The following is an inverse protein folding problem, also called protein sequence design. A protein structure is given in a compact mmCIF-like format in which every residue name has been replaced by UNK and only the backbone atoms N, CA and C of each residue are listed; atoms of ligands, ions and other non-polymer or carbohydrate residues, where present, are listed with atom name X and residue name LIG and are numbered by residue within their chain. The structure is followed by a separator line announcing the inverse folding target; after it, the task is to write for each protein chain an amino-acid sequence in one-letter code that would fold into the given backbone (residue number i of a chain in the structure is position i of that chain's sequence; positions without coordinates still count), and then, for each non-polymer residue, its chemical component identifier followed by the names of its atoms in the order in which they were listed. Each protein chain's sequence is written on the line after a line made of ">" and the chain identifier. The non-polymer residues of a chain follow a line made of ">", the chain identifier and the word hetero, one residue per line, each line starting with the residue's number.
data_IF_952938493853
#
_entry.id   IF_952938493853
#
_cell.length_a   1.000
_cell.length_b   1.000
_cell.length_c   1.000
_cell.angle_alpha   90.00
_cell.angle_beta   90.00
_cell.angle_gamma   90.00
#
_symmetry.space_group_name_H-M   'P 1'
#
loop_
_entity.id
_entity.type
_entity.pdbx_description
1 polymer ?
#
# COMPACT_ATOMS: atom_id res chain seq x y z
N UNK A 1 11.03 15.92 8.31
CA UNK A 1 12.80 14.71 7.69
C UNK A 1 12.92 13.85 8.24
N UNK A 2 12.83 12.74 8.79
CA UNK A 2 13.73 12.19 9.23
C UNK A 2 14.86 11.14 8.85
N UNK A 3 15.57 11.71 7.11
CA UNK A 3 16.36 10.17 6.57
C UNK A 3 17.54 9.96 6.84
N UNK A 4 17.75 11.32 7.84
CA UNK A 4 19.11 10.61 8.34
C UNK A 4 19.04 10.17 9.57
N UNK A 5 18.11 9.75 10.46
CA UNK A 5 17.65 8.98 11.76
C UNK A 5 17.41 7.66 11.54
N UNK A 6 16.89 7.08 10.41
CA UNK A 6 16.59 5.65 9.99
C UNK A 6 17.68 4.83 11.09
N UNK A 7 16.79 3.60 11.55
CA UNK A 7 17.82 2.51 12.26
C UNK A 7 18.44 1.81 11.34
N UNK A 8 19.35 2.17 10.70
CA UNK A 8 19.84 1.17 9.55
C UNK A 8 21.30 1.18 9.57
N UNK A 9 22.26 0.30 9.73
CA UNK A 9 23.43 -0.21 10.25
C UNK A 9 24.60 -0.04 9.04
N UNK A 10 24.49 -0.35 8.08
CA UNK A 10 25.77 -0.47 7.32
C UNK A 10 25.15 0.08 6.16
N UNK A 11 23.89 0.94 5.50
CA UNK A 11 23.94 1.42 4.37
C UNK A 11 22.56 2.13 4.52
N UNK A 12 22.46 3.23 4.21
CA UNK A 12 21.40 4.14 4.66
C UNK A 12 20.77 4.86 3.25
N UNK A 13 19.27 5.14 3.00
CA UNK A 13 18.41 5.22 2.09
C UNK A 13 18.10 3.78 1.07
N UNK A 14 17.15 3.95 0.30
CA UNK A 14 16.45 3.28 -0.79
C UNK A 14 16.22 3.97 -1.91
N UNK A 15 16.22 3.60 -3.24
CA UNK A 15 15.05 4.06 -4.39
C UNK A 15 13.81 3.19 -3.35
N UNK A 16 12.96 3.96 -4.32
CA UNK A 16 11.34 3.42 -4.82
C UNK A 16 11.71 2.45 -6.08
N UNK A 17 10.52 1.19 -6.45
CA UNK A 17 10.84 0.89 -7.17
C UNK A 17 10.01 2.01 -8.54
N UNK A 18 10.87 1.70 -9.73
CA UNK A 18 10.84 1.91 -10.90
C UNK A 18 9.07 2.01 -11.08
N UNK A 19 9.00 3.49 -11.54
CA UNK A 19 7.32 4.23 -12.53
C UNK A 19 7.13 4.79 -13.61
N UNK A 20 6.56 4.53 -13.69
CA UNK A 20 6.17 5.50 -15.16
C UNK A 20 5.25 6.75 -15.18
N UNK A 21 5.39 7.22 -15.45
CA UNK A 21 4.42 8.84 -15.15
C UNK A 21 3.87 9.08 -16.12
N UNK A 22 2.60 8.77 -15.98
CA UNK A 22 1.38 9.48 -17.57
C UNK A 22 0.72 10.80 -16.61
N UNK A 23 -0.09 11.25 -17.67
CA UNK A 23 -0.76 12.47 -17.66
C UNK A 23 -2.71 11.93 -17.53
N UNK A 24 -3.36 11.89 -16.76
CA UNK A 24 -5.09 11.52 -17.10
C UNK A 24 -5.71 12.93 -16.79
N UNK A 25 -6.97 13.07 -17.24
CA UNK A 25 -7.84 14.19 -17.04
C UNK A 25 -9.01 13.65 -16.33
N UNK A 26 -9.35 14.07 -15.88
CA UNK A 26 -10.27 13.49 -14.99
C UNK A 26 -11.42 14.59 -13.92
N UNK A 27 -12.85 15.29 -14.77
CA UNK A 27 -13.52 16.31 -14.66
C UNK A 27 -13.26 17.33 -15.31
N UNK A 28 -12.09 17.63 -15.88
CA UNK A 28 -11.27 18.88 -16.59
C UNK A 28 -10.18 19.05 -16.32
N UNK A 29 -9.66 18.13 -14.91
CA UNK A 29 -8.76 18.41 -14.01
C UNK A 29 -7.69 17.27 -14.28
N UNK A 30 -6.30 17.81 -14.51
CA UNK A 30 -4.94 16.87 -15.12
C UNK A 30 -4.43 16.51 -14.03
N UNK A 31 -4.40 15.30 -13.46
CA UNK A 31 -3.69 14.56 -12.59
C UNK A 31 -2.63 13.05 -13.22
N UNK A 32 -1.20 13.69 -12.20
CA UNK A 32 -0.16 12.73 -12.62
C UNK A 32 -1.08 11.24 -12.04
N UNK A 33 -0.31 10.42 -12.82
CA UNK A 33 -0.34 8.54 -12.46
C UNK A 33 0.50 8.25 -12.54
N UNK A 34 0.73 7.46 -11.55
CA UNK A 34 2.18 6.59 -11.40
C UNK A 34 2.38 5.07 -11.30
N UNK A 35 2.26 4.54 -12.57
CA UNK A 35 2.25 3.31 -12.32
C UNK A 35 3.78 2.20 -12.15
N UNK A 36 3.80 1.05 -11.60
CA UNK A 36 4.76 0.43 -11.10
C UNK A 36 5.30 -0.08 -12.82
N UNK A 37 7.23 -0.13 -13.44
CA UNK A 37 7.36 -0.88 -14.56
C UNK A 37 6.59 -1.65 -15.24
N UNK A 38 6.43 -2.26 -16.38
CA UNK A 38 6.37 -3.46 -16.80
C UNK A 38 7.86 -4.81 -16.04
N UNK A 39 8.94 -3.78 -16.46
CA UNK A 39 10.15 -4.69 -16.06
C UNK A 39 9.78 -5.70 -14.40
N UNK A 40 9.56 -4.85 -13.93
CA UNK A 40 9.14 -6.03 -12.31
C UNK A 40 8.18 -7.01 -12.53
N UNK A 41 7.50 -6.91 -13.95
CA UNK A 41 6.94 -8.57 -13.77
C UNK A 41 7.91 -9.57 -14.16
N UNK A 42 9.09 -9.13 -14.67
CA UNK A 42 10.14 -10.35 -14.18
C UNK A 42 10.78 -10.58 -13.48
N UNK A 43 10.70 -10.44 -12.13
CA UNK A 43 11.13 -10.59 -10.97
C UNK A 43 9.93 -11.37 -9.95
N UNK A 44 9.00 -10.98 -10.59
CA UNK A 44 7.58 -11.49 -9.46
C UNK A 44 7.84 -12.68 -9.70
N UNK A 45 7.33 -13.97 -8.46
CA UNK A 45 7.32 -15.07 -8.54
C UNK A 45 5.73 -15.79 -8.77
N UNK A 46 5.19 -16.55 -7.76
CA UNK A 46 4.59 -17.15 -7.86
C UNK A 46 3.22 -15.94 -7.61
N UNK A 47 2.19 -16.54 -8.57
CA UNK A 47 0.73 -15.65 -7.90
C UNK A 47 -0.41 -16.59 -7.47
N UNK A 48 -1.06 -15.68 -6.57
CA UNK A 48 -1.91 -16.48 -5.83
C UNK A 48 -3.44 -15.76 -6.21
N UNK A 49 -4.57 -16.23 -7.39
CA UNK A 49 -5.25 -15.43 -7.44
C UNK A 49 -6.88 -16.34 -6.82
N UNK A 50 -7.15 -15.22 -6.40
CA UNK A 50 -8.89 -15.47 -5.80
C UNK A 50 -9.69 -14.42 -6.09
N UNK A 51 -10.72 -14.76 -6.74
CA UNK A 51 -12.31 -13.99 -7.32
C UNK A 51 -12.87 -14.27 -6.88
N UNK A 52 -13.89 -13.06 -7.00
CA UNK A 52 -15.93 -13.45 -6.11
C UNK A 52 -15.41 -13.57 -4.64
N UNK A 53 -14.67 -13.18 -3.89
CA UNK A 53 -14.58 -13.56 -2.43
C UNK A 53 -15.48 -12.83 -1.39
N UNK A 54 -16.73 -13.27 -1.16
CA UNK A 54 -17.56 -13.04 -0.13
C UNK A 54 -16.92 -12.95 1.23
N UNK A 55 -16.18 -12.53 2.12
CA UNK A 55 -15.18 -12.57 2.53
C UNK A 55 -14.83 -11.28 3.29
N UNK A 56 -15.32 -11.40 4.94
CA UNK A 56 -14.86 -10.74 5.92
C UNK A 56 -13.53 -10.18 6.52
N UNK A 57 -12.62 -11.21 6.00
CA UNK A 57 -11.20 -11.46 6.20
C UNK A 57 -10.54 -12.43 5.51
N UNK A 58 -9.60 -12.24 5.20
CA UNK A 58 -8.21 -13.15 4.86
C UNK A 58 -7.06 -13.38 5.34
N UNK A 59 -6.59 -14.32 5.47
CA UNK A 59 -4.90 -14.68 5.87
C UNK A 59 -4.16 -14.48 4.32
N UNK A 60 -3.39 -14.30 4.34
CA UNK A 60 -2.29 -14.14 3.05
C UNK A 60 -1.49 -15.55 2.94
N UNK A 61 -1.70 -16.07 4.63
CA UNK A 61 -0.36 -17.10 4.44
C UNK A 61 -1.69 -18.05 4.27
N UNK A 62 -3.02 -18.53 4.49
CA UNK A 62 -3.90 -19.58 3.48
C UNK A 62 -3.49 -19.13 1.97
N UNK A 63 -3.43 -18.15 1.66
CA UNK A 63 -3.12 -17.72 0.38
C UNK A 63 -2.01 -18.93 -0.70
N UNK A 64 -0.77 -18.91 1.07
CA UNK A 64 0.64 -19.42 0.41
C UNK A 64 1.38 -18.23 -0.13
N UNK A 65 0.91 -17.59 0.23
CA UNK A 65 1.99 -16.26 0.56
C UNK A 65 2.36 -15.74 2.00
N UNK A 66 3.56 -16.42 1.92
CA UNK A 66 4.98 -16.50 2.88
C UNK A 66 5.90 -15.48 2.92
N UNK A 67 6.33 -14.97 1.61
CA UNK A 67 7.27 -13.99 1.60
C UNK A 67 7.08 -12.33 1.90
N UNK A 68 7.81 -11.92 2.73
CA UNK A 68 8.03 -10.49 3.14
C UNK A 68 7.89 -9.90 2.18
N UNK A 69 8.54 -10.31 0.48
CA UNK A 69 8.68 -9.10 -0.19
C UNK A 69 7.16 -9.78 -1.01
N UNK A 70 6.17 -9.29 -1.76
CA UNK A 70 5.18 -9.63 -2.37
C UNK A 70 4.37 -8.52 -3.02
N UNK A 71 3.40 -8.78 -4.25
CA UNK A 71 3.07 -7.69 -4.83
C UNK A 71 0.93 -8.06 -4.52
N UNK A 72 0.64 -7.28 -4.38
CA UNK A 72 -0.86 -7.08 -4.07
C UNK A 72 -1.77 -6.45 -5.12
N UNK A 73 -2.79 -6.93 -5.80
CA UNK A 73 -3.70 -6.90 -6.88
C UNK A 73 -5.43 -6.74 -6.18
N UNK A 74 -5.92 -5.73 -5.98
CA UNK A 74 -7.36 -6.13 -5.32
C UNK A 74 -8.26 -5.01 -6.04
N UNK A 75 -9.19 -6.11 -5.77
CA UNK A 75 -11.06 -5.01 -6.39
C UNK A 75 -11.83 -5.41 -5.66
N UNK A 76 -12.06 -4.43 -5.00
CA UNK A 76 -13.60 -4.15 -4.36
C UNK A 76 -14.97 -3.24 -4.49
N UNK A 77 -15.69 -3.34 -4.37
CA UNK A 77 -16.71 -2.86 -3.96
C UNK A 77 -16.39 -1.02 -3.58
N UNK A 78 -16.96 -0.15 -3.59
CA UNK A 78 -16.79 1.22 -2.94
C UNK A 78 -17.08 1.09 -1.42
N UNK A 79 -16.57 0.00 -0.69
CA UNK A 79 -16.34 -0.05 0.78
C UNK A 79 -15.34 -0.17 1.21
N UNK A 80 -15.36 0.15 2.47
CA UNK A 80 -13.97 0.27 3.20
C UNK A 80 -13.02 -0.83 3.11
N UNK A 81 -11.91 -0.86 3.65
CA UNK A 81 -11.10 -2.30 4.06
C UNK A 81 -10.12 -1.92 4.34
N UNK A 82 -9.28 -2.95 4.78
CA UNK A 82 -8.52 -2.56 5.89
C UNK A 82 -7.18 -3.99 5.40
N UNK A 83 -5.67 -3.28 5.03
CA UNK A 83 -4.84 -4.78 5.06
C UNK A 83 -3.65 -4.43 5.99
N UNK A 84 -3.64 -5.87 7.09
CA UNK A 84 -2.85 -5.51 8.43
C UNK A 84 -2.08 -6.27 7.98
N UNK A 85 -0.33 -5.75 7.74
CA UNK A 85 0.79 -6.33 7.83
C UNK A 85 1.30 -6.62 9.20
N UNK A 86 1.14 -7.72 9.52
CA UNK A 86 1.78 -8.11 10.69
C UNK A 86 2.82 -9.28 11.29
N UNK A 87 3.41 -9.20 12.71
CA UNK A 87 4.77 -9.62 12.56
C UNK A 87 4.13 -10.24 14.09
N UNK A 88 4.87 -11.34 14.50
CA UNK A 88 5.34 -12.59 16.07
C UNK A 88 5.07 -11.53 16.87
N UNK A 89 6.04 -10.49 17.21
CA UNK A 89 6.08 -9.09 18.00
C UNK A 89 4.49 -8.52 18.27
N UNK A 90 3.78 -8.75 17.41
CA UNK A 90 2.44 -7.95 17.84
C UNK A 90 2.47 -6.45 17.07
N UNK A 91 3.55 -6.17 16.51
CA UNK A 91 3.83 -5.07 15.39
C UNK A 91 3.04 -5.07 14.27
N UNK A 92 2.63 -4.22 14.07
CA UNK A 92 1.79 -4.22 12.41
C UNK A 92 1.34 -2.63 11.63
N UNK A 93 1.06 -2.60 10.94
CA UNK A 93 1.06 -1.53 9.71
C UNK A 93 -0.28 -1.73 8.82
N UNK A 94 -1.33 -0.68 9.41
CA UNK A 94 -2.75 -0.92 8.53
C UNK A 94 -2.34 0.20 6.74
N UNK A 95 -3.05 -0.64 6.32
CA UNK A 95 -2.91 0.56 4.79
C UNK A 95 -4.57 -0.24 4.70
N UNK A 96 -5.33 0.71 3.76
CA UNK A 96 -6.43 0.55 3.54
C UNK A 96 -7.17 1.93 2.79
N UNK A 97 -9.20 1.24 2.63
CA UNK A 97 -9.59 2.55 2.13
C UNK A 97 -10.77 2.71 3.67
N UNK A 98 -10.82 3.91 3.54
CA UNK A 98 -12.12 4.74 4.21
C UNK A 98 -13.23 4.76 3.25
N UNK A 99 -14.16 4.50 2.51
CA UNK A 99 -15.57 4.46 2.13
C UNK A 99 -16.37 5.95 2.62
N UNK A 100 -16.58 6.25 4.19
CA UNK A 100 -17.10 7.39 4.50
C UNK A 100 -16.43 8.65 4.41
N UNK A 101 -14.69 8.59 4.75
CA UNK A 101 -13.86 9.75 3.75
C UNK A 101 -13.40 9.85 2.70
N UNK A 102 -13.81 9.04 2.21
CA UNK A 102 -12.91 8.73 0.53
C UNK A 102 -11.45 8.81 0.40
N UNK A 103 -10.86 8.26 1.46
CA UNK A 103 -9.37 8.39 1.67
C UNK A 103 -8.88 6.68 1.32
N UNK A 104 -7.88 7.06 1.16
CA UNK A 104 -6.49 5.62 1.19
C UNK A 104 -5.82 6.05 1.86
N UNK A 105 -5.39 5.22 3.00
CA UNK A 105 -4.59 5.65 4.23
C UNK A 105 -3.12 4.50 4.22
N UNK A 106 -2.38 4.72 5.00
CA UNK A 106 -1.31 4.28 5.53
C UNK A 106 -1.38 4.45 7.20
N UNK A 107 -1.51 3.12 8.22
CA UNK A 107 -1.22 3.61 9.45
C UNK A 107 0.22 3.14 9.73
N UNK A 108 1.35 3.78 10.14
CA UNK A 108 2.38 3.41 11.04
C UNK A 108 2.61 3.58 12.37
N UNK A 109 1.52 3.63 13.10
CA UNK A 109 1.83 4.09 14.53
C UNK A 109 2.64 2.84 15.45
N UNK A 110 2.25 1.27 15.01
CA UNK A 110 2.79 0.01 15.81
C UNK A 110 3.55 -0.27 14.62
N UNK A 111 3.71 0.42 13.74
CA UNK A 111 4.81 -0.44 12.79
C UNK A 111 6.59 -0.98 13.33
N UNK A 112 6.91 -1.06 14.66
CA UNK A 112 7.61 -1.58 15.44
C UNK A 112 8.55 -0.32 15.76
N UNK A 113 10.01 -0.50 15.55
CA UNK A 113 10.78 0.81 15.61
C UNK A 113 10.35 2.26 14.90
N UNK A 114 10.41 3.10 15.95
CA UNK A 114 9.16 4.36 15.46
C UNK A 114 9.97 5.65 16.31
N UNK A 115 10.75 5.36 17.41
CA UNK A 115 11.43 6.50 18.36
C UNK A 115 12.14 7.35 17.98
N UNK A 116 12.73 6.89 16.32
CA UNK A 116 13.91 7.57 15.52
C UNK A 116 13.46 8.99 15.35
N UNK A 117 12.02 9.56 14.83
CA UNK A 117 11.21 10.98 14.99
C UNK A 117 9.99 10.95 15.27
N UNK A 118 9.81 12.09 15.67
CA UNK A 118 8.46 12.26 16.07
C UNK A 118 7.74 12.21 14.94
N UNK A 119 7.76 13.02 13.65
CA UNK A 119 6.75 12.95 12.48
C UNK A 119 6.95 11.10 11.65
N UNK A 120 7.35 10.33 12.66
CA UNK A 120 7.33 9.14 11.56
C UNK A 120 6.09 7.94 12.24
N UNK A 121 5.76 8.05 13.73
CA UNK A 121 4.32 7.13 13.87
C UNK A 121 3.40 8.17 13.39
N UNK A 122 2.74 7.84 12.63
CA UNK A 122 1.60 8.23 12.07
C UNK A 122 0.73 7.58 11.01
N UNK A 123 -0.38 8.15 11.07
CA UNK A 123 -1.28 8.13 9.98
C UNK A 123 -1.39 9.16 8.84
N UNK A 124 -1.33 8.28 7.59
CA UNK A 124 -1.49 9.50 6.42
C UNK A 124 -1.84 8.87 5.23
N UNK A 125 -3.11 10.03 4.91
CA UNK A 125 -4.10 9.50 3.86
C UNK A 125 -3.81 10.56 3.03
N UNK A 126 -4.55 10.12 1.58
CA UNK A 126 -4.67 10.74 0.21
C UNK A 126 -6.11 10.82 -0.22
N UNK A 127 -6.73 11.74 -1.10
CA UNK A 127 -8.04 11.30 -1.34
C UNK A 127 -7.89 10.64 -2.21
N UNK A 128 -9.29 9.81 -2.47
CA UNK A 128 -9.51 8.86 -4.07
C UNK A 128 -10.12 9.74 -4.62
N UNK A 129 -9.73 9.86 -6.06
CA UNK A 129 -9.91 10.80 -7.33
C UNK A 129 -11.25 10.17 -7.39
N UNK A 130 -12.40 10.89 -7.61
CA UNK A 130 -13.54 10.21 -8.29
C UNK A 130 -13.62 10.40 -9.44
N UNK A 131 -13.57 9.55 -10.58
CA UNK A 131 -13.93 9.20 -12.09
C UNK A 131 -15.08 9.41 -12.18
N UNK A 132 -15.87 10.63 -12.55
CA UNK A 132 -17.06 10.56 -12.70
C UNK A 132 -17.61 9.66 -13.52
N UNK A 133 -18.99 8.87 -13.48
CA UNK A 133 -19.10 7.90 -14.80
C UNK A 133 -19.11 6.19 -14.60
N UNK A 134 -20.37 5.77 -14.59
CA UNK A 134 -20.56 4.54 -14.49
C UNK A 134 -19.67 3.23 -15.67
N UNK A 135 -18.99 2.42 -14.96
CA UNK A 135 -18.67 1.20 -15.90
C UNK A 135 -20.08 0.27 -16.49
#
# INVERSE_FOLDING_TARGET
>A
MYANKIPTLRWRGAVTAPRELGLVTIKGQSYVVSNPTEELNSIRGKTAVKKELAIDSLDFNEMGIKSPLFDLSLTTEDASFEIKLSNAKGEFLLAGYDAKNKEFYIDRRQSGIKDFSDGFARRITAKRIEIGGTV
#
